data_IF_426511756581
#
_entry.id   IF_426511756581
#
_cell.length_a   1.000
_cell.length_b   1.000
_cell.length_c   1.000
_cell.angle_alpha   90.00
_cell.angle_beta   90.00
_cell.angle_gamma   90.00
#
_symmetry.space_group_name_H-M   'P 1'
#
loop_
_entity.id
_entity.type
_entity.pdbx_description
1 polymer ?
#
# COMPACT_ATOMS: atom_id res chain seq x y z
N UNK A 1 -13.09 -19.18 19.17
CA UNK A 1 -12.87 -18.13 17.64
C UNK A 1 -12.30 -17.35 18.34
N UNK A 2 -10.76 -17.49 18.24
CA UNK A 2 -9.75 -16.00 18.15
C UNK A 2 -9.59 -15.57 17.25
N UNK A 3 -10.15 -14.83 16.87
CA UNK A 3 -9.63 -13.40 15.79
C UNK A 3 -8.29 -13.11 16.10
N UNK A 4 -7.30 -14.07 15.13
CA UNK A 4 -5.90 -13.21 15.22
C UNK A 4 -6.27 -11.78 14.65
N UNK A 5 -6.03 -11.08 15.75
CA UNK A 5 -5.88 -9.20 14.85
C UNK A 5 -4.70 -9.19 14.23
N UNK A 6 -4.44 -9.64 13.49
CA UNK A 6 -3.43 -9.26 12.08
C UNK A 6 -3.33 -7.57 12.65
N UNK A 7 -2.51 -7.60 13.19
CA UNK A 7 -1.95 -6.15 13.65
C UNK A 7 -1.29 -5.20 12.05
N UNK A 8 -2.51 -4.62 11.71
CA UNK A 8 -2.08 -3.33 10.75
C UNK A 8 -1.30 -2.39 10.59
N UNK A 9 -0.34 -2.68 9.71
CA UNK A 9 1.15 -1.40 9.53
C UNK A 9 0.38 -0.03 9.97
N UNK A 10 0.61 0.92 10.88
CA UNK A 10 0.94 2.34 10.87
C UNK A 10 0.78 3.07 9.39
N UNK A 11 -0.10 3.93 9.21
CA UNK A 11 -0.10 5.15 8.54
C UNK A 11 1.50 6.16 8.91
N UNK A 12 2.42 5.90 7.81
CA UNK A 12 3.34 6.29 7.72
C UNK A 12 4.90 5.50 8.00
N UNK A 13 4.25 4.32 8.31
CA UNK A 13 5.35 3.20 8.23
C UNK A 13 6.18 3.51 6.91
N UNK A 14 7.44 2.91 6.92
CA UNK A 14 8.28 2.77 5.64
C UNK A 14 8.45 1.60 5.25
N UNK A 15 7.79 1.03 4.36
CA UNK A 15 8.42 -0.16 3.22
C UNK A 15 9.28 0.07 2.57
N UNK A 16 10.08 -1.61 2.38
CA UNK A 16 11.34 -1.71 1.57
C UNK A 16 10.93 -2.84 0.75
N UNK A 17 9.96 -2.35 -0.70
CA UNK A 17 9.97 -3.83 -1.61
C UNK A 17 11.44 -4.61 -1.55
N UNK A 18 10.58 -6.08 -1.28
CA UNK A 18 11.62 -7.31 -1.29
C UNK A 18 12.38 -6.79 -2.38
N UNK A 19 13.48 -7.65 -2.82
CA UNK A 19 14.65 -6.81 -3.75
C UNK A 19 14.66 -5.75 -4.60
N UNK A 20 14.01 -5.05 -3.66
CA UNK A 20 14.73 -3.76 -4.13
C UNK A 20 14.55 -2.69 -3.38
N UNK A 21 15.58 -1.46 -3.36
CA UNK A 21 16.14 -0.29 -2.44
C UNK A 21 14.69 0.68 -2.38
N UNK A 22 13.56 0.34 -3.29
CA UNK A 22 12.80 1.37 -3.54
C UNK A 22 11.99 1.18 -1.56
N UNK A 23 11.83 2.69 -1.78
CA UNK A 23 11.17 2.81 -0.33
C UNK A 23 9.40 3.38 -0.24
N UNK A 24 8.54 2.30 -0.36
CA UNK A 24 7.47 3.25 0.07
C UNK A 24 7.09 3.45 1.76
N UNK A 25 6.05 4.69 2.15
CA UNK A 25 5.94 5.34 2.60
C UNK A 25 3.75 4.86 2.84
N UNK A 26 3.35 4.25 3.74
CA UNK A 26 1.93 3.66 3.69
C UNK A 26 1.04 5.11 4.15
N UNK A 27 0.10 5.50 3.39
CA UNK A 27 -0.63 6.71 3.26
C UNK A 27 -2.14 6.89 3.78
N UNK A 28 -2.38 5.16 3.52
CA UNK A 28 -4.12 5.39 3.45
C UNK A 28 -4.09 3.64 4.08
N UNK A 29 -5.24 3.28 3.85
CA UNK A 29 -6.08 1.57 4.31
C UNK A 29 -7.39 1.47 3.59
N UNK A 30 -7.55 -0.04 2.87
CA UNK A 30 -9.05 -0.42 2.67
C UNK A 30 -9.51 0.75 1.89
N UNK A 31 -8.81 1.12 0.54
CA UNK A 31 -8.64 1.64 -0.49
C UNK A 31 -9.69 1.31 -1.73
N UNK A 32 -10.57 1.70 -2.21
CA UNK A 32 -11.26 0.90 -3.28
C UNK A 32 -10.61 1.90 -4.68
N UNK A 33 -10.67 1.23 -5.86
CA UNK A 33 -9.71 2.05 -6.85
C UNK A 33 -10.23 1.21 -8.02
N UNK A 34 -10.29 1.92 -9.16
CA UNK A 34 -10.31 1.39 -10.63
C UNK A 34 -9.18 0.77 -10.87
N UNK A 35 -8.87 -0.35 -11.20
CA UNK A 35 -8.27 -1.05 -12.14
C UNK A 35 -7.45 0.15 -13.31
N UNK A 36 -6.27 0.33 -13.61
CA UNK A 36 -6.54 0.96 -15.04
C UNK A 36 -6.67 0.56 -16.52
N UNK A 37 -6.29 -1.03 -15.83
CA UNK A 37 -5.80 -2.07 -16.79
C UNK A 37 -7.38 -2.89 -17.39
N UNK A 38 -8.07 -3.10 -16.20
CA UNK A 38 -9.36 -4.20 -16.69
C UNK A 38 -10.62 -3.17 -16.56
N UNK A 39 -10.46 -1.87 -15.88
CA UNK A 39 -11.54 -1.21 -15.91
C UNK A 39 -12.71 -1.20 -14.55
N UNK A 40 -11.83 -2.57 -13.71
CA UNK A 40 -12.42 -3.20 -12.40
C UNK A 40 -11.98 -2.36 -10.77
N UNK A 41 -13.70 -2.57 -10.34
CA UNK A 41 -13.33 -1.81 -8.99
C UNK A 41 -12.43 -3.05 -8.55
N UNK A 42 -11.30 -2.68 -7.68
CA UNK A 42 -10.55 -3.43 -6.74
C UNK A 42 -10.42 -2.60 -5.67
N UNK A 43 -9.83 -3.46 -4.63
CA UNK A 43 -10.01 -3.21 -2.59
C UNK A 43 -8.38 -3.42 -2.60
N UNK A 44 -7.76 -2.47 -2.12
CA UNK A 44 -6.34 -2.63 -1.34
C UNK A 44 -6.23 -2.79 0.04
N UNK A 45 -5.83 -3.53 0.94
CA UNK A 45 -5.38 -3.21 2.16
C UNK A 45 -4.61 -1.90 2.64
N UNK A 46 -3.67 -1.72 1.59
CA UNK A 46 -2.76 -0.63 1.96
C UNK A 46 -2.87 0.45 0.75
N UNK A 47 -2.40 1.79 0.46
CA UNK A 47 -2.16 2.80 0.31
C UNK A 47 -0.60 3.07 -0.06
N UNK A 48 0.35 3.35 -0.69
CA UNK A 48 1.30 3.69 -0.04
C UNK A 48 1.89 4.94 -1.61
N UNK A 49 2.98 5.51 -1.12
CA UNK A 49 3.37 6.88 -1.98
C UNK A 49 5.30 6.09 -1.94
N UNK A 50 5.85 6.55 -3.12
CA UNK A 50 7.25 7.22 -2.99
C UNK A 50 7.90 8.09 -2.13
N UNK A 51 8.59 6.98 -1.27
CA UNK A 51 9.61 8.02 0.03
C UNK A 51 10.78 8.44 -0.50
N UNK A 52 11.04 9.70 -0.68
CA UNK A 52 10.43 10.88 0.16
C UNK A 52 9.51 11.61 -0.43
N UNK A 53 9.59 11.39 -1.78
CA UNK A 53 8.93 12.03 -2.98
C UNK A 53 7.35 12.18 -2.75
N UNK A 54 6.40 11.39 -1.93
CA UNK A 54 5.04 11.68 -1.19
C UNK A 54 4.37 11.26 -2.19
N UNK A 55 2.76 12.53 -1.98
CA UNK A 55 2.17 12.10 -3.03
C UNK A 55 2.36 13.24 -4.58
N UNK A 56 2.35 12.37 -5.72
CA UNK A 56 2.25 13.44 -6.70
C UNK A 56 1.06 13.00 -7.63
N UNK A 57 0.25 14.11 -7.56
CA UNK A 57 -1.38 14.44 -8.32
C UNK A 57 -1.32 13.60 -9.57
N UNK A 58 -0.17 13.77 -10.49
CA UNK A 58 0.43 12.80 -11.62
C UNK A 58 0.79 11.51 -11.42
N UNK A 59 1.06 10.78 -10.62
CA UNK A 59 1.69 9.68 -10.81
C UNK A 59 1.09 8.69 -9.59
N UNK A 60 1.43 7.44 -9.37
CA UNK A 60 0.64 6.39 -9.35
C UNK A 60 0.84 6.13 -7.66
N UNK A 61 -0.67 6.00 -6.95
CA UNK A 61 -0.36 4.77 -5.94
C UNK A 61 -0.39 3.47 -5.95
N UNK A 62 0.78 3.11 -4.71
CA UNK A 62 0.67 1.73 -5.17
C UNK A 62 -0.08 1.36 -4.48
N UNK A 63 -1.06 -0.04 -4.67
CA UNK A 63 -2.00 -0.85 -4.03
C UNK A 63 -1.28 -1.88 -3.82
N UNK A 64 -0.98 -2.30 -2.07
CA UNK A 64 -0.67 -3.33 -1.08
C UNK A 64 -1.63 -3.82 -0.73
N UNK A 65 -1.48 -5.58 -1.48
CA UNK A 65 -2.96 -6.35 -1.03
C UNK A 65 -1.88 -7.22 0.01
N UNK A 66 -0.47 -7.78 0.34
CA UNK A 66 0.34 -8.34 1.41
C UNK A 66 1.61 -7.87 1.58
N UNK A 67 1.80 -7.50 2.92
CA UNK A 67 3.42 -6.69 3.11
C UNK A 67 3.97 -8.22 3.99
N UNK A 68 4.90 -8.88 3.73
CA UNK A 68 5.62 -9.79 4.66
C UNK A 68 6.54 -8.68 5.54
N UNK A 69 6.18 -8.82 6.49
CA UNK A 69 6.99 -8.35 7.45
C UNK A 69 7.47 -9.90 7.93
N UNK A 70 9.11 -9.64 7.59
CA UNK A 70 9.83 -11.36 8.02
C UNK A 70 10.36 -10.88 9.29
#
# INVERSE_FOLDING_TARGET
MSQEVKELLPLGSILILKESLQKLMVVGRGAVYNDPKTDEEKFADYMAVLYPEGINPKSTIFSIKTILVK
#
